data_IF_144849361001
#
_entry.id   IF_144849361001
#
_cell.length_a   1.000
_cell.length_b   1.000
_cell.length_c   1.000
_cell.angle_alpha   90.00
_cell.angle_beta   90.00
_cell.angle_gamma   90.00
#
_symmetry.space_group_name_H-M   'P 1'
#
loop_
_entity.id
_entity.type
_entity.pdbx_description
1 polymer ?
#
# COMPACT_ATOMS: atom_id res chain seq x y z
N UNK A 1 -15.79 -3.80 17.75
CA UNK A 1 -14.97 -3.39 16.23
C UNK A 1 -14.52 -4.15 15.77
N UNK A 2 -14.36 -4.50 14.24
CA UNK A 2 -13.50 -4.64 13.31
C UNK A 2 -12.46 -4.07 13.15
N UNK A 3 -11.39 -4.72 13.28
CA UNK A 3 -10.03 -4.05 12.98
C UNK A 3 -9.55 -3.52 11.32
N UNK A 4 -8.90 -2.97 11.52
CA UNK A 4 -8.30 -2.20 9.71
C UNK A 4 -6.58 -1.97 9.79
N UNK A 5 -6.34 -3.18 8.84
CA UNK A 5 -5.36 -3.40 8.83
C UNK A 5 -4.67 -2.59 6.80
N UNK A 6 -3.64 -1.91 6.73
CA UNK A 6 -3.69 -1.55 5.58
C UNK A 6 -2.23 -2.66 4.61
N UNK A 7 -1.96 -2.13 3.68
CA UNK A 7 -0.44 -3.10 2.89
C UNK A 7 -0.63 -2.25 1.84
N UNK A 8 0.75 -2.32 1.74
CA UNK A 8 1.71 -1.59 0.91
C UNK A 8 2.62 -2.45 0.06
N UNK A 9 2.80 -2.55 -1.02
CA UNK A 9 3.99 -2.55 -1.70
C UNK A 9 5.07 -1.61 -2.27
N UNK A 10 6.27 -1.67 -1.78
CA UNK A 10 7.29 -0.36 -1.68
C UNK A 10 8.29 -1.47 -2.75
N UNK A 11 9.29 -0.24 -3.13
CA UNK A 11 10.61 -0.92 -3.69
C UNK A 11 10.54 -2.04 -4.96
N UNK A 12 11.48 -2.19 -5.66
CA UNK A 12 11.11 -3.16 -6.44
C UNK A 12 10.56 -4.62 -6.20
N UNK A 13 9.93 -4.90 -7.59
CA UNK A 13 8.66 -5.91 -7.59
C UNK A 13 9.65 -7.26 -7.45
N UNK A 14 8.98 -8.46 -6.54
CA UNK A 14 9.77 -9.68 -6.64
C UNK A 14 8.68 -10.57 -6.79
N UNK A 15 9.00 -11.95 -7.15
CA UNK A 15 8.29 -13.41 -7.13
C UNK A 15 7.24 -13.31 -5.56
N UNK A 16 6.36 -13.41 -5.68
CA UNK A 16 5.84 -14.03 -4.34
C UNK A 16 4.95 -12.90 -3.31
N UNK A 17 5.03 -11.42 -4.04
CA UNK A 17 3.80 -10.42 -3.47
C UNK A 17 2.64 -10.78 -2.99
N UNK A 18 2.64 -11.23 -4.41
CA UNK A 18 0.91 -11.58 -4.30
C UNK A 18 0.52 -12.59 -3.56
N UNK A 19 1.36 -14.09 -3.48
CA UNK A 19 1.11 -14.33 -2.33
C UNK A 19 1.17 -14.43 -0.86
N UNK A 20 2.19 -13.49 -0.36
CA UNK A 20 2.57 -12.43 0.91
C UNK A 20 0.73 -11.74 1.10
N UNK A 21 0.72 -10.94 0.34
CA UNK A 21 -0.83 -10.15 0.13
C UNK A 21 -2.37 -11.07 0.46
N UNK A 22 -2.34 -12.03 -0.46
CA UNK A 22 -3.70 -13.08 -0.24
C UNK A 22 -3.20 -14.08 0.92
N UNK A 23 -1.85 -14.35 1.66
CA UNK A 23 -1.92 -14.80 3.31
C UNK A 23 -2.54 -14.09 4.18
N UNK A 24 -2.09 -12.30 3.88
CA UNK A 24 -2.15 -11.87 4.72
C UNK A 24 -3.85 -11.32 4.90
N UNK A 25 -4.54 -11.08 3.50
CA UNK A 25 -5.93 -10.63 3.76
C UNK A 25 -6.72 -12.02 4.02
N UNK A 26 -6.04 -13.75 3.66
CA UNK A 26 -6.93 -14.67 4.50
C UNK A 26 -7.10 -14.75 5.80
N UNK A 27 -5.86 -14.69 6.51
CA UNK A 27 -5.53 -14.77 7.77
C UNK A 27 -6.31 -13.45 8.42
N UNK A 28 -6.04 -12.14 7.98
CA UNK A 28 -6.90 -11.09 8.66
C UNK A 28 -8.50 -11.42 8.60
N UNK A 29 -8.66 -11.75 7.59
CA UNK A 29 -10.85 -11.82 7.13
C UNK A 29 -11.10 -13.25 7.70
N UNK A 30 -10.30 -14.19 7.72
CA UNK A 30 -11.02 -15.89 8.23
C UNK A 30 -10.78 -15.88 9.80
N UNK A 31 -9.24 -15.55 10.09
CA UNK A 31 -9.06 -15.95 11.85
C UNK A 31 -9.51 -14.62 12.47
N UNK A 32 -9.06 -13.53 12.30
CA UNK A 32 -9.35 -12.21 12.82
C UNK A 32 -10.66 -11.57 12.92
N UNK A 33 -11.44 -11.31 12.07
CA UNK A 33 -12.48 -10.80 11.19
C UNK A 33 -12.12 -9.04 11.13
N UNK A 34 -10.50 -9.26 10.76
CA UNK A 34 -10.25 -7.76 10.26
C UNK A 34 -10.45 -7.39 8.75
N UNK A 35 -10.33 -5.89 8.59
CA UNK A 35 -10.32 -5.44 6.72
C UNK A 35 -8.81 -5.46 6.70
N UNK A 36 -9.30 -5.25 5.17
CA UNK A 36 -7.75 -5.37 5.06
C UNK A 36 -8.03 -4.24 3.62
N UNK A 37 -6.89 -2.86 3.91
CA UNK A 37 -7.10 -1.95 2.57
C UNK A 37 -5.19 -1.82 2.16
N UNK A 38 -5.70 -2.20 0.68
CA UNK A 38 -4.53 -2.02 -0.70
C UNK A 38 -4.35 -0.43 -0.42
N UNK A 39 -2.88 -0.44 -0.40
CA UNK A 39 -2.68 1.21 -0.57
C UNK A 39 -1.88 0.68 -2.35
N UNK A 40 -2.30 1.54 -2.90
CA UNK A 40 -1.53 0.79 -4.31
C UNK A 40 -0.27 2.31 -4.74
N UNK A 41 0.46 1.37 -5.71
CA UNK A 41 1.94 2.38 -5.62
C UNK A 41 3.03 2.22 -4.27
N UNK A 42 2.78 1.53 -3.19
CA UNK A 42 3.65 2.13 -2.48
C UNK A 42 3.06 3.26 -1.71
N UNK A 43 4.14 3.75 -1.24
CA UNK A 43 3.83 5.52 -0.56
C UNK A 43 3.80 6.42 -1.47
N UNK A 44 3.69 6.20 -2.65
CA UNK A 44 3.45 7.25 -3.42
C UNK A 44 1.52 7.29 -3.66
N UNK A 45 0.83 6.00 -2.80
CA UNK A 45 -0.51 5.91 -3.05
C UNK A 45 -0.87 6.56 -1.50
N UNK A 46 -0.21 7.07 -0.92
CA UNK A 46 -0.34 7.76 0.61
C UNK A 46 -0.09 9.29 0.31
N UNK A 47 0.60 9.72 -1.05
CA UNK A 47 1.39 10.99 -1.06
C UNK A 47 -0.15 11.84 -1.87
N UNK A 48 -0.19 12.57 -1.19
CA UNK A 48 -1.80 13.78 -1.60
C UNK A 48 -2.98 12.87 -1.76
N UNK A 49 -3.93 12.80 -2.51
CA UNK A 49 -5.23 11.70 -2.50
C UNK A 49 -4.96 10.70 -2.09
N UNK A 50 -5.23 9.57 -0.62
CA UNK A 50 -4.70 7.99 -0.45
C UNK A 50 -5.40 7.10 -1.86
N UNK A 51 -4.79 6.47 -2.67
CA UNK A 51 -5.19 5.76 -3.38
C UNK A 51 -5.58 4.11 -2.59
N UNK A 52 -6.80 3.83 -2.56
CA UNK A 52 -7.26 2.60 -1.60
C UNK A 52 -7.88 2.05 -2.22
N UNK A 53 -7.54 0.28 -2.10
CA UNK A 53 -8.33 -0.79 -2.72
C UNK A 53 -8.75 -1.77 -1.59
N UNK A 54 -9.85 -1.85 -1.00
CA UNK A 54 -10.41 -2.55 -0.46
C UNK A 54 -9.99 -4.26 -0.68
N UNK A 55 -8.91 -5.08 0.23
CA UNK A 55 -8.84 -6.46 -0.05
C UNK A 55 -9.62 -6.81 0.55
N UNK A 56 -10.31 -8.03 -0.43
CA UNK A 56 -11.06 -8.86 0.27
C UNK A 56 -10.47 -10.85 -0.11
N UNK A 57 -11.23 -11.60 0.36
CA UNK A 57 -10.83 -13.14 -0.22
C UNK A 57 -11.31 -13.26 -1.81
N UNK A 58 -12.13 -12.78 -2.15
CA UNK A 58 -12.65 -12.76 -3.85
C UNK A 58 -11.76 -11.66 -4.31
N UNK A 59 -11.48 -10.60 -3.71
CA UNK A 59 -10.18 -9.70 -4.69
C UNK A 59 -9.04 -10.05 -4.73
N UNK A 60 -8.49 -11.08 -3.57
CA UNK A 60 -7.48 -11.85 -3.29
C UNK A 60 -7.58 -13.05 -4.33
N UNK A 61 -8.36 -13.61 -4.85
CA UNK A 61 -8.79 -14.86 -5.94
C UNK A 61 -7.77 -15.48 -7.34
N UNK A 62 -6.89 -16.32 -7.21
CA UNK A 62 -6.63 -16.44 -8.57
C UNK A 62 -4.74 -14.88 -8.71
N UNK A 63 -4.82 -14.35 -8.15
CA UNK A 63 -3.61 -13.51 -8.02
C UNK A 63 -2.25 -14.39 -7.91
N UNK A 64 -2.10 -15.60 -7.49
CA UNK A 64 -0.85 -16.48 -7.09
C UNK A 64 0.19 -16.89 -8.32
N UNK A 65 -0.39 -17.08 -9.48
CA UNK A 65 0.17 -17.16 -10.75
C UNK A 65 0.74 -15.37 -10.73
N UNK A 66 -0.02 -14.54 -10.73
CA UNK A 66 0.04 -13.19 -11.51
C UNK A 66 1.54 -12.65 -10.81
N UNK A 67 2.48 -12.40 -11.87
CA UNK A 67 3.52 -11.34 -11.57
C UNK A 67 3.39 -10.36 -10.89
N UNK A 68 4.29 -9.65 -10.16
CA UNK A 68 4.61 -8.36 -9.34
C UNK A 68 3.59 -8.42 -8.36
N UNK A 69 3.22 -7.45 -8.02
CA UNK A 69 2.20 -7.36 -6.94
C UNK A 69 0.58 -6.08 -7.52
N UNK A 70 -0.79 -6.94 -7.26
CA UNK A 70 -1.75 -6.32 -7.44
C UNK A 70 -2.18 -4.91 -7.22
N UNK A 71 -1.18 -4.57 -6.23
CA UNK A 71 -0.97 -2.85 -6.09
C UNK A 71 -0.40 -2.45 -6.78
N UNK A 72 0.72 -2.43 -7.64
CA UNK A 72 1.38 -2.18 -7.82
C UNK A 72 2.97 -1.40 -7.03
N UNK A 73 4.05 -1.01 -7.15
CA UNK A 73 5.26 -1.03 -6.49
C UNK A 73 5.74 1.05 -7.15
N UNK A 74 6.31 1.04 -6.18
CA UNK A 74 6.96 2.55 -6.25
C UNK A 74 8.99 2.49 -5.78
N UNK A 75 9.62 2.59 -6.61
CA UNK A 75 11.23 2.56 -6.70
C UNK A 75 11.70 3.70 -6.02
N UNK A 76 11.09 4.94 -6.01
CA UNK A 76 11.19 6.63 -5.85
C UNK A 76 10.63 7.34 -5.25
N UNK A 77 9.20 6.37 -4.41
CA UNK A 77 8.25 7.40 -3.45
C UNK A 77 8.75 7.01 -2.15
N UNK A 78 9.80 7.43 -1.59
CA UNK A 78 10.64 7.40 0.15
C UNK A 78 10.02 8.75 0.12
N UNK A 79 9.37 8.49 1.71
CA UNK A 79 8.28 9.84 2.21
C UNK A 79 9.35 10.97 2.46
N UNK A 80 10.76 10.33 3.11
CA UNK A 80 11.34 10.88 4.11
C UNK A 80 12.64 12.06 2.36
N UNK A 81 12.37 12.22 1.26
CA UNK A 81 13.47 12.34 0.14
C UNK A 81 12.25 11.86 -1.00
N UNK A 82 11.10 12.81 -0.88
CA UNK A 82 10.16 12.61 -2.01
C UNK A 82 10.58 13.42 -3.44
N UNK A 83 10.65 12.81 -4.62
CA UNK A 83 10.78 13.69 -6.13
C UNK A 83 9.68 14.41 -6.37
N UNK A 84 10.19 15.70 -6.43
CA UNK A 84 9.55 16.73 -6.86
C UNK A 84 9.41 17.30 -7.94
N UNK A 85 8.73 17.47 -9.12
CA UNK A 85 9.13 18.41 -10.21
C UNK A 85 8.90 19.80 -10.02
N UNK A 86 10.08 20.32 -9.84
CA UNK A 86 9.75 21.71 -9.73
C UNK A 86 10.79 22.61 -10.66
N UNK A 87 10.17 23.54 -11.16
CA UNK A 87 11.23 24.26 -12.50
C UNK A 87 11.70 23.59 -13.75
N UNK A 88 11.20 22.33 -13.86
CA UNK A 88 11.89 20.81 -14.97
C UNK A 88 13.27 20.85 -14.10
N UNK A 89 13.52 20.96 -12.85
CA UNK A 89 14.13 20.10 -11.79
C UNK A 89 13.98 18.99 -11.20
N UNK A 90 14.38 17.87 -10.80
CA UNK A 90 13.60 17.00 -9.36
C UNK A 90 14.88 17.37 -8.31
N UNK A 91 13.39 17.97 -7.14
CA UNK A 91 13.98 18.28 -6.03
C UNK A 91 13.29 17.23 -5.12
N UNK A 92 13.99 16.94 -3.74
CA UNK A 92 13.94 16.01 -2.92
C UNK A 92 13.14 17.22 -1.43
N UNK A 93 12.36 16.25 -1.35
CA UNK A 93 11.53 17.20 -0.16
C UNK A 93 11.18 16.18 0.96
N UNK A 94 10.88 15.94 2.11
CA UNK A 94 10.38 15.51 3.39
C UNK A 94 8.51 15.51 3.43
N UNK A 95 8.29 14.53 2.90
CA UNK A 95 6.26 14.72 3.41
C UNK A 95 6.14 13.64 3.99
N UNK A 96 6.40 13.49 4.53
CA UNK A 96 6.49 12.18 5.20
C UNK A 96 5.30 12.34 6.80
N UNK A 97 5.08 13.76 7.18
CA UNK A 97 3.96 14.47 7.61
C UNK A 97 2.79 13.95 7.28
N UNK A 98 2.70 14.18 5.95
CA UNK A 98 1.92 14.14 4.61
C UNK A 98 1.21 12.96 4.84
N UNK A 99 2.44 11.55 4.84
CA UNK A 99 1.66 10.38 4.92
C UNK A 99 1.06 9.83 6.08
N UNK A 100 2.02 10.43 6.97
CA UNK A 100 1.82 9.64 8.26
C UNK A 100 -0.19 10.08 9.01
N UNK A 101 -0.51 11.84 8.23
CA UNK A 101 -1.93 12.52 8.24
C UNK A 101 -2.69 11.60 7.67
N UNK A 102 -2.09 11.02 5.86
CA UNK A 102 -3.51 10.53 5.32
C UNK A 102 -3.50 8.71 5.77
N UNK A 103 -2.27 8.23 6.55
CA UNK A 103 -2.18 7.26 6.85
C UNK A 103 -3.21 6.62 7.95
N UNK A 104 -3.28 8.07 9.34
CA UNK A 104 -4.17 8.00 10.07
C UNK A 104 -5.62 8.35 9.40
N UNK A 105 -6.05 9.15 8.40
CA UNK A 105 -7.00 9.23 7.79
C UNK A 105 -7.87 8.07 7.18
N UNK A 106 -7.43 7.36 6.72
CA UNK A 106 -7.74 5.93 6.07
C UNK A 106 -8.11 5.37 7.23
N UNK A 107 -7.87 5.43 8.42
CA UNK A 107 -8.23 4.44 9.28
C UNK A 107 -7.94 3.36 9.78
N UNK A 108 -6.72 2.87 9.38
CA UNK A 108 -6.03 1.87 9.32
C UNK A 108 -5.39 1.74 10.78
N UNK A 109 -5.04 0.97 11.49
CA UNK A 109 -4.73 0.86 12.89
C UNK A 109 -3.32 0.28 12.28
N UNK A 110 -2.74 -0.32 11.68
CA UNK A 110 -1.77 -1.09 11.40
C UNK A 110 -1.32 -0.82 9.95
N UNK A 111 0.54 -0.79 9.57
CA UNK A 111 0.34 -0.91 7.81
C UNK A 111 1.58 -2.05 7.73
#
# INVERSE_FOLDING_TARGET
MSKCIAILTGGGDCPGLNAVIRGVVRAATLKRNWQVLGIEDGFDGLVGTPRLRPLTIESVRGILPRGGTILGTSNRGNPLAYPVQEGGKTKLIDVSDQVLANFRRIGAEAL
#
